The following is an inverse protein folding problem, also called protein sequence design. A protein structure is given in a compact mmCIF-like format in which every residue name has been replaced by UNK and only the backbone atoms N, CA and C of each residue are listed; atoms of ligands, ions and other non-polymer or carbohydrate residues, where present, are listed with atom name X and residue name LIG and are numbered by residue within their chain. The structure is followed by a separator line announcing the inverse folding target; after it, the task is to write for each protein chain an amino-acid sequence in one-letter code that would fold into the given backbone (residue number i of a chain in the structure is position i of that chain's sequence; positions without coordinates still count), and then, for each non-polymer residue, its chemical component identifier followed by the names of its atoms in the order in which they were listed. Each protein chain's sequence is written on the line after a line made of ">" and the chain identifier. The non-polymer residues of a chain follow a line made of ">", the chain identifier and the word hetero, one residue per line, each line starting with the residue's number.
data_IF_577896986171
#
_entry.id   IF_577896986171
#
_cell.length_a   1.000
_cell.length_b   1.000
_cell.length_c   1.000
_cell.angle_alpha   90.00
_cell.angle_beta   90.00
_cell.angle_gamma   90.00
#
_symmetry.space_group_name_H-M   'P 1'
#
loop_
_entity.id
_entity.type
_entity.pdbx_description
1 polymer ?
#
# COMPACT_ATOMS: atom_id res chain seq x y z
N UNK A 1 18.10 7.92 6.28
CA UNK A 1 16.78 7.89 5.72
C UNK A 1 16.70 6.79 4.53
N UNK A 2 16.44 5.46 4.55
CA UNK A 2 16.22 4.66 3.74
C UNK A 2 15.78 4.71 3.18
N UNK A 3 15.84 4.51 1.68
CA UNK A 3 14.53 4.24 0.70
C UNK A 3 13.40 3.49 0.71
N UNK A 4 13.16 2.72 1.88
CA UNK A 4 12.06 1.88 2.43
C UNK A 4 11.45 2.86 3.03
N UNK A 5 11.65 3.79 3.57
CA UNK A 5 10.54 5.00 4.62
C UNK A 5 9.83 5.92 3.63
N UNK A 6 10.65 6.47 2.35
CA UNK A 6 9.85 6.78 1.73
C UNK A 6 8.85 6.15 0.06
N UNK A 7 8.78 5.27 0.45
CA UNK A 7 7.88 4.49 -0.35
C UNK A 7 6.81 4.30 0.83
N UNK A 8 7.00 3.86 2.32
CA UNK A 8 5.82 3.58 3.33
C UNK A 8 5.17 5.11 3.12
N UNK A 9 6.01 6.09 3.44
CA UNK A 9 5.15 7.30 3.23
C UNK A 9 4.36 7.55 1.81
N UNK A 10 4.39 7.23 0.87
CA UNK A 10 3.70 7.83 -0.15
C UNK A 10 2.51 6.35 0.00
N UNK A 11 2.89 5.27 0.28
CA UNK A 11 1.51 4.24 0.22
C UNK A 11 0.59 4.67 1.27
N UNK A 12 1.37 5.64 2.59
CA UNK A 12 0.10 5.46 4.02
C UNK A 12 -0.48 7.02 3.20
N UNK A 13 0.23 8.13 2.18
CA UNK A 13 -0.45 9.18 1.97
C UNK A 13 -1.76 8.69 0.95
N UNK A 14 -1.05 7.72 0.21
CA UNK A 14 -2.23 7.14 -1.52
C UNK A 14 -3.48 6.24 -0.67
N UNK A 15 -3.34 5.63 0.46
CA UNK A 15 -4.12 5.11 1.70
C UNK A 15 -5.40 6.23 2.20
N UNK A 16 -3.95 7.21 2.83
CA UNK A 16 -5.23 8.46 3.19
C UNK A 16 -6.17 9.38 2.32
N UNK A 17 -5.92 9.09 1.22
CA UNK A 17 -6.38 10.15 0.17
C UNK A 17 -7.41 8.96 -0.11
N UNK A 18 -7.55 7.64 -1.04
CA UNK A 18 -8.53 6.88 -1.39
C UNK A 18 -9.02 6.11 -0.12
N UNK A 19 -8.96 6.09 0.99
CA UNK A 19 -9.29 4.73 1.97
C UNK A 19 -9.10 5.93 3.54
N UNK A 20 -9.36 6.30 3.75
CA UNK A 20 -9.00 7.61 4.92
C UNK A 20 -9.92 6.46 5.99
N UNK A 21 -10.96 5.55 6.00
CA UNK A 21 -11.36 4.53 7.32
C UNK A 21 -10.42 3.95 7.36
N UNK A 22 -9.10 3.19 6.43
CA UNK A 22 -8.21 2.13 6.72
C UNK A 22 -6.92 2.54 7.01
N UNK A 23 -6.01 2.02 8.13
CA UNK A 23 -5.11 2.20 8.60
C UNK A 23 -3.91 1.40 8.08
N UNK A 24 -2.37 1.57 7.95
CA UNK A 24 -1.73 0.12 7.67
C UNK A 24 -1.09 0.02 9.20
N UNK A 25 -0.96 -0.96 9.16
CA UNK A 25 -0.41 -2.31 10.56
C UNK A 25 0.56 -2.33 11.01
N UNK A 26 1.10 -3.41 9.35
CA UNK A 26 1.87 -3.97 9.70
C UNK A 26 3.03 -3.79 8.30
N UNK A 27 4.35 -3.46 8.82
CA UNK A 27 5.11 -3.22 7.60
C UNK A 27 5.79 -3.97 7.19
N UNK A 28 5.98 -5.15 6.24
CA UNK A 28 7.34 -5.86 5.98
C UNK A 28 7.83 -5.98 4.75
N UNK A 29 9.38 -5.81 4.66
CA UNK A 29 9.84 -6.46 3.11
C UNK A 29 10.27 -7.43 3.38
N UNK A 30 9.62 -8.16 2.30
CA UNK A 30 9.67 -9.65 2.25
C UNK A 30 11.34 -9.70 1.10
N UNK A 31 12.47 -9.24 1.44
CA UNK A 31 13.45 -9.57 0.52
C UNK A 31 13.78 -10.91 -0.05
N UNK A 32 12.74 -12.11 0.34
CA UNK A 32 13.55 -12.87 -0.48
C UNK A 32 12.25 -12.92 -1.54
N UNK A 33 11.06 -12.48 -2.13
CA UNK A 33 10.40 -12.26 -3.00
C UNK A 33 10.49 -11.10 -4.16
N UNK A 34 11.49 -9.98 -3.39
CA UNK A 34 11.19 -9.11 -3.87
C UNK A 34 10.22 -7.70 -3.40
N UNK A 35 9.25 -8.29 -3.01
CA UNK A 35 8.37 -7.71 -2.35
C UNK A 35 7.27 -6.76 -0.83
N UNK A 36 7.25 -5.63 -0.88
CA UNK A 36 6.30 -5.39 0.21
C UNK A 36 5.03 -5.52 0.62
N UNK A 37 5.19 -6.69 2.08
CA UNK A 37 3.56 -6.93 2.84
C UNK A 37 3.49 -5.64 3.32
N UNK A 38 1.82 -5.38 3.06
CA UNK A 38 1.41 -4.41 3.88
C UNK A 38 0.05 -4.53 4.14
N UNK A 39 -0.20 -4.63 5.81
CA UNK A 39 -1.48 -5.38 6.41
C UNK A 39 -2.21 -3.67 6.57
N UNK A 40 -3.18 -3.68 5.90
CA UNK A 40 -4.59 -2.86 6.12
C UNK A 40 -5.64 -3.46 6.76
N UNK A 41 -5.77 -2.33 7.73
CA UNK A 41 -7.03 -2.39 8.51
C UNK A 41 -8.14 -1.68 8.39
N UNK A 42 -9.13 -2.11 8.58
CA UNK A 42 -10.64 -0.66 9.03
C UNK A 42 -10.70 -0.40 10.23
N UNK A 43 -10.83 0.96 10.72
CA UNK A 43 -10.36 1.45 11.88
C UNK A 43 -11.99 1.04 12.47
N UNK A 44 -13.10 1.00 11.45
CA UNK A 44 -14.44 0.64 12.08
C UNK A 44 -14.69 -0.65 12.69
N UNK A 45 -14.74 -1.54 11.51
CA UNK A 45 -14.95 -2.91 11.62
C UNK A 45 -13.87 -3.69 12.22
N UNK A 46 -12.84 -3.27 12.63
CA UNK A 46 -11.90 -4.40 12.72
C UNK A 46 -10.90 -4.80 12.22
N UNK A 47 -11.96 -5.17 11.08
CA UNK A 47 -11.35 -6.34 9.70
C UNK A 47 -9.65 -5.80 8.82
N UNK A 48 -8.99 -6.72 8.45
CA UNK A 48 -7.69 -6.55 8.26
C UNK A 48 -7.45 -7.77 7.00
N UNK A 49 -6.80 -6.74 6.13
CA UNK A 49 -6.10 -7.16 4.80
C UNK A 49 -4.72 -7.37 4.61
N UNK A 50 -4.06 -8.07 4.40
CA UNK A 50 -2.64 -8.00 3.94
C UNK A 50 -2.63 -7.66 2.33
N UNK A 51 -1.83 -6.83 2.11
CA UNK A 51 -1.62 -6.71 0.08
C UNK A 51 -0.04 -6.95 0.28
N UNK A 52 0.05 -7.63 -0.83
CA UNK A 52 1.49 -7.52 -1.47
C UNK A 52 1.71 -6.59 -2.67
N UNK A 53 3.27 -5.81 -2.43
CA UNK A 53 2.94 -4.82 -3.23
C UNK A 53 4.79 -5.31 -3.93
N UNK A 54 5.46 -4.89 -5.13
CA UNK A 54 6.87 -5.01 -5.81
C UNK A 54 7.50 -4.10 -4.54
N UNK A 55 8.85 -5.29 -4.97
CA UNK A 55 10.06 -4.71 -3.60
C UNK A 55 10.74 -3.07 -4.63
N UNK A 56 10.39 -2.91 -5.84
CA UNK A 56 11.01 -2.16 -6.81
C UNK A 56 9.36 -1.66 -7.55
N UNK A 57 8.89 -0.54 -6.79
CA UNK A 57 7.77 0.70 -7.17
C UNK A 57 8.58 1.63 -7.61
N UNK A 58 8.69 1.85 -8.58
CA UNK A 58 9.48 3.33 -9.37
C UNK A 58 9.06 4.29 -9.02
N UNK A 59 9.34 4.80 -7.91
CA UNK A 59 8.85 6.16 -7.24
C UNK A 59 10.13 6.80 -6.71
N UNK A 60 11.21 6.36 -7.47
CA UNK A 60 12.85 6.74 -7.23
C UNK A 60 12.69 7.63 -8.72
N UNK A 61 12.16 8.93 -8.48
CA UNK A 61 12.66 10.32 -9.78
C UNK A 61 11.72 10.23 -10.10
N UNK A 62 10.81 11.22 -9.59
CA UNK A 62 10.23 12.67 -10.43
C UNK A 62 11.17 12.78 -12.09
N UNK A 63 10.22 11.57 -13.10
CA UNK A 63 9.42 12.00 -14.77
C UNK A 63 8.86 11.10 -14.96
N UNK A 64 9.00 9.85 -14.46
CA UNK A 64 9.14 8.91 -15.29
C UNK A 64 8.02 7.57 -14.80
N UNK A 65 7.30 8.43 -13.25
CA UNK A 65 6.64 7.17 -12.87
C UNK A 65 5.76 6.49 -13.63
N UNK A 66 6.13 5.27 -13.35
CA UNK A 66 5.29 3.90 -14.62
C UNK A 66 4.40 3.91 -13.85
N UNK A 67 2.80 4.27 -14.38
CA UNK A 67 1.29 4.84 -13.90
C UNK A 67 0.81 3.97 -13.56
N UNK A 68 0.99 2.66 -14.02
CA UNK A 68 0.73 0.75 -14.08
C UNK A 68 1.09 1.00 -12.55
N UNK A 69 2.08 0.86 -12.03
CA UNK A 69 2.31 -0.06 -10.46
C UNK A 69 1.35 1.66 -9.65
N UNK A 70 1.63 3.10 -9.75
CA UNK A 70 0.88 3.59 -9.28
C UNK A 70 -0.82 3.24 -8.87
N UNK A 71 -1.14 2.69 -10.58
CA UNK A 71 -2.40 2.25 -10.38
C UNK A 71 -3.05 0.53 -9.56
N UNK A 72 -1.51 0.42 -9.52
CA UNK A 72 -1.47 -1.44 -9.20
C UNK A 72 -1.90 -1.07 -7.56
N UNK A 73 -1.28 -0.06 -6.92
CA UNK A 73 -0.99 0.09 -5.48
C UNK A 73 -2.35 0.33 -5.02
N UNK A 74 -2.90 1.64 -5.71
CA UNK A 74 -4.33 2.03 -5.91
C UNK A 74 -5.82 1.40 -5.86
N UNK A 75 -5.58 0.28 -7.24
CA UNK A 75 -6.03 -0.88 -7.23
C UNK A 75 -6.53 -2.03 -5.78
N UNK A 76 -5.19 -1.85 -5.49
CA UNK A 76 -5.10 -3.08 -4.29
C UNK A 76 -5.64 -2.59 -2.79
N UNK A 77 -5.12 -1.30 -2.49
CA UNK A 77 -6.05 -0.18 -1.72
C UNK A 77 -7.26 -0.53 -1.68
N UNK A 78 -8.39 0.01 -3.03
CA UNK A 78 -9.61 -0.12 -3.08
C UNK A 78 -9.92 -1.44 -3.26
N UNK A 79 -9.77 -2.37 -4.13
CA UNK A 79 -9.86 -3.96 -3.54
C UNK A 79 -9.97 -4.13 -2.02
N UNK A 80 -8.47 -4.00 -1.12
CA UNK A 80 -8.88 -4.19 -0.01
C UNK A 80 -9.74 -3.65 1.02
N UNK A 81 -10.10 -2.25 0.45
CA UNK A 81 -11.41 -0.97 1.32
C UNK A 81 -12.61 -2.13 0.96
N UNK A 82 -12.62 -2.47 -0.29
CA UNK A 82 -14.12 -2.59 -1.21
C UNK A 82 -14.57 -4.14 -0.31
N UNK A 83 -13.24 -5.13 -0.16
CA UNK A 83 -13.48 -6.46 0.73
C UNK A 83 -13.95 -5.91 1.96
N UNK A 84 -13.39 -5.05 2.84
CA UNK A 84 -12.92 -4.75 4.18
C UNK A 84 -14.86 -3.90 4.68
N UNK A 85 -15.46 -3.34 3.59
CA UNK A 85 -16.22 -2.25 3.75
C UNK A 85 -17.76 -3.32 3.42
N UNK A 86 -17.75 -4.77 2.51
CA UNK A 86 -18.71 -5.60 2.59
C UNK A 86 -18.57 -6.70 4.11
N UNK A 87 -19.92 -6.34 4.08
CA UNK A 87 -20.24 -7.24 5.82
C UNK A 87 -19.71 -8.35 5.90
#
# INVERSE_FOLDING_TARGET
>A
MGEDDKYWDAIEARLRALAPDLKVELKTHDDNRGNFVVLIRHARTGKSREIELPEDPVWDMVDNLDKRQEAHVDKAILEAKSELEEP
#
